data_IF_054814290784
#
_entry.id   IF_054814290784
#
_cell.length_a   1.000
_cell.length_b   1.000
_cell.length_c   1.000
_cell.angle_alpha   90.00
_cell.angle_beta   90.00
_cell.angle_gamma   90.00
#
_symmetry.space_group_name_H-M   'P 1'
#
loop_
_entity.id
_entity.type
_entity.pdbx_description
1 polymer ?
#
# COMPACT_ATOMS: atom_id res chain seq x y z
N UNK A 1 -10.17 15.59 -18.36
CA UNK A 1 -11.01 14.94 -17.32
C UNK A 1 -11.01 13.48 -16.67
N UNK A 2 -10.41 14.34 -14.99
CA UNK A 2 -9.60 13.58 -14.29
C UNK A 2 -10.99 12.64 -13.84
N UNK A 3 -10.79 11.39 -14.35
CA UNK A 3 -11.98 10.61 -13.30
C UNK A 3 -10.94 10.20 -12.03
N UNK A 4 -10.97 11.04 -11.56
CA UNK A 4 -10.65 10.90 -9.50
C UNK A 4 -12.03 10.12 -9.12
N UNK A 5 -11.93 8.61 -9.36
CA UNK A 5 -13.00 7.47 -8.61
C UNK A 5 -11.52 7.13 -7.56
N UNK A 6 -10.95 7.98 -6.43
CA UNK A 6 -10.28 7.44 -5.29
C UNK A 6 -10.79 6.35 -4.23
N UNK A 7 -10.81 4.97 -5.30
CA UNK A 7 -11.03 3.98 -4.78
C UNK A 7 -10.69 3.92 -3.14
N UNK A 8 -11.33 3.85 -2.22
CA UNK A 8 -11.57 3.79 -1.07
C UNK A 8 -10.76 2.30 -1.06
N UNK A 9 -9.49 2.03 0.33
CA UNK A 9 -9.00 0.40 0.74
C UNK A 9 -10.06 -0.03 1.41
N UNK A 10 -10.99 0.02 1.81
CA UNK A 10 -12.09 -0.19 2.45
C UNK A 10 -12.92 -1.03 1.42
N UNK A 11 -13.20 -0.15 0.29
CA UNK A 11 -14.21 -0.64 -0.95
C UNK A 11 -12.86 -1.69 -1.85
N UNK A 12 -11.45 -1.99 -1.59
CA UNK A 12 -10.61 -2.84 -1.96
C UNK A 12 -10.82 -3.95 -1.26
N UNK A 13 -10.61 -3.91 -0.09
CA UNK A 13 -10.75 -5.09 1.21
C UNK A 13 -11.93 -5.54 0.40
N UNK A 14 -13.23 -5.58 0.17
CA UNK A 14 -14.26 -6.21 -0.15
C UNK A 14 -14.28 -6.95 -1.41
N UNK A 15 -13.18 -6.36 -2.29
CA UNK A 15 -12.84 -6.84 -3.40
C UNK A 15 -12.18 -7.88 -3.57
N UNK A 16 -11.48 -8.16 -2.48
CA UNK A 16 -10.03 -9.35 -2.19
C UNK A 16 -11.28 -10.68 -1.89
N UNK A 17 -11.50 -11.43 -2.30
CA UNK A 17 -12.45 -12.94 -2.14
C UNK A 17 -11.51 -14.19 -1.33
N UNK A 18 -10.31 -13.86 -1.50
CA UNK A 18 -9.40 -14.87 -1.51
C UNK A 18 -8.34 -14.21 -0.22
N UNK A 19 -8.39 -14.82 0.99
CA UNK A 19 -6.83 -14.70 1.64
C UNK A 19 -6.03 -15.78 1.56
N UNK A 20 -4.67 -15.20 1.71
CA UNK A 20 -3.53 -15.72 1.48
C UNK A 20 -2.96 -17.30 2.11
N UNK A 21 -3.07 -18.08 1.83
CA UNK A 21 -2.40 -19.08 2.58
C UNK A 21 -1.57 -19.97 1.85
N UNK A 22 -0.38 -21.30 2.32
CA UNK A 22 0.59 -21.74 1.84
C UNK A 22 0.04 -22.42 0.30
N UNK A 23 -1.42 -23.18 0.13
CA UNK A 23 -1.36 -23.85 -1.35
C UNK A 23 -2.13 -22.80 -1.86
N UNK A 24 -2.60 -21.35 -1.64
CA UNK A 24 -3.31 -20.44 -2.60
C UNK A 24 -2.41 -19.33 -3.25
N UNK A 25 -1.25 -19.03 -3.01
CA UNK A 25 -0.46 -17.90 -3.55
C UNK A 25 -0.90 -17.21 -5.24
N UNK A 26 -0.83 -18.24 -5.87
CA UNK A 26 -1.12 -18.03 -7.34
C UNK A 26 -2.36 -17.30 -7.28
N UNK A 27 -3.51 -17.91 -7.13
CA UNK A 27 -4.89 -17.42 -7.20
C UNK A 27 -4.76 -16.11 -6.22
N UNK A 28 -4.33 -15.82 -5.09
CA UNK A 28 -4.35 -14.48 -4.43
C UNK A 28 -3.48 -13.56 -4.97
N UNK A 29 -2.32 -13.65 -5.19
CA UNK A 29 -1.90 -12.59 -6.14
C UNK A 29 -2.43 -12.30 -7.54
N UNK A 30 -2.75 -13.53 -8.53
CA UNK A 30 -3.39 -12.87 -9.44
C UNK A 30 -4.21 -11.94 -9.20
N UNK A 31 -5.50 -12.18 -8.10
CA UNK A 31 -6.36 -11.30 -7.54
C UNK A 31 -5.94 -9.46 -7.07
N UNK A 32 -4.80 -10.23 -6.30
CA UNK A 32 -4.26 -9.02 -5.86
C UNK A 32 -4.36 -7.88 -6.83
N UNK A 33 -3.13 -8.31 -7.79
CA UNK A 33 -2.61 -7.86 -8.84
C UNK A 33 -3.68 -7.48 -10.04
N UNK A 34 -4.82 -7.95 -9.99
CA UNK A 34 -5.64 -6.91 -10.65
C UNK A 34 -6.48 -6.22 -10.11
N UNK A 35 -6.91 -6.39 -9.13
CA UNK A 35 -7.31 -5.30 -8.09
C UNK A 35 -6.35 -3.94 -8.25
N UNK A 36 -5.18 -4.72 -7.69
CA UNK A 36 -4.18 -2.52 -8.00
C UNK A 36 -3.82 -2.80 -9.40
N UNK A 37 -3.83 -3.35 -10.06
CA UNK A 37 -3.54 -2.81 -11.54
C UNK A 37 -4.85 -1.90 -12.16
N UNK A 38 -6.40 -2.42 -11.75
CA UNK A 38 -7.41 -1.26 -11.74
C UNK A 38 -7.58 -0.06 -10.95
N UNK A 39 -6.39 0.44 -10.03
CA UNK A 39 -6.46 0.79 -8.86
C UNK A 39 -5.43 2.02 -9.56
N UNK A 40 -5.18 3.62 -8.94
CA UNK A 40 -3.72 4.05 -8.68
C UNK A 40 -2.65 3.93 -7.88
N UNK A 41 -2.84 2.73 -7.41
CA UNK A 41 -2.38 2.47 -6.48
C UNK A 41 -1.37 1.39 -6.64
N UNK A 42 -1.22 1.09 -8.24
CA UNK A 42 -0.22 -0.10 -8.38
C UNK A 42 0.91 0.51 -8.91
N UNK A 43 0.83 1.90 -9.04
CA UNK A 43 2.19 2.83 -8.77
C UNK A 43 3.30 2.67 -7.53
N UNK A 44 2.45 2.66 -6.32
CA UNK A 44 2.81 2.89 -5.48
C UNK A 44 3.63 0.95 -5.35
N UNK A 45 3.24 0.15 -5.55
CA UNK A 45 4.28 -1.54 -5.73
C UNK A 45 4.93 -1.57 -6.55
N UNK A 46 4.96 -1.32 -7.63
CA UNK A 46 6.17 -1.54 -9.18
C UNK A 46 6.92 -0.75 -8.86
N UNK A 47 7.32 0.49 -8.00
CA UNK A 47 8.20 1.56 -7.97
C UNK A 47 8.63 2.23 -8.37
N UNK A 48 7.27 2.36 -9.24
CA UNK A 48 7.46 3.86 -10.59
C UNK A 48 7.38 5.18 -9.84
N UNK A 49 6.96 5.16 -8.78
CA UNK A 49 6.38 6.29 -7.53
C UNK A 49 7.92 6.64 -6.73
N UNK A 50 9.17 7.50 -7.13
CA UNK A 50 10.02 7.77 -6.51
C UNK A 50 9.22 8.53 -5.25
N UNK A 51 9.42 7.66 -3.91
CA UNK A 51 9.33 8.12 -2.87
C UNK A 51 9.52 9.63 -2.08
N UNK A 52 8.87 10.92 -1.80
CA UNK A 52 8.84 12.35 -1.33
C UNK A 52 10.69 11.85 -0.51
N UNK A 53 10.58 13.65 -0.56
CA UNK A 53 11.90 13.30 0.46
C UNK A 53 11.07 13.36 2.12
N UNK A 54 11.87 12.77 3.40
CA UNK A 54 11.73 12.85 4.34
C UNK A 54 11.56 14.14 4.82
N UNK A 55 12.47 14.99 5.01
CA UNK A 55 13.06 16.13 5.32
C UNK A 55 12.98 17.36 4.26
N UNK A 56 12.62 18.31 4.39
CA UNK A 56 13.10 19.39 3.65
C UNK A 56 14.12 20.23 4.01
N UNK A 57 14.33 20.03 2.82
CA UNK A 57 16.01 21.02 2.60
C UNK A 57 15.94 22.75 2.84
N UNK A 58 16.19 22.96 4.18
CA UNK A 58 16.43 23.84 4.39
C UNK A 58 17.47 24.94 3.13
N UNK A 59 16.56 25.37 2.07
CA UNK A 59 17.21 26.89 1.59
C UNK A 59 17.11 28.49 2.47
N UNK A 60 17.78 28.82 2.13
CA UNK A 60 17.37 30.35 3.02
C UNK A 60 15.90 30.97 2.95
N UNK A 61 15.31 30.95 1.95
CA UNK A 61 14.04 31.44 1.98
C UNK A 61 12.90 30.74 2.33
N UNK A 62 12.80 29.62 3.09
CA UNK A 62 11.38 29.25 3.66
C UNK A 62 11.50 27.11 3.49
N UNK A 63 11.62 26.96 4.36
CA UNK A 63 11.34 24.83 4.68
C UNK A 63 10.11 24.95 3.94
N UNK A 64 9.79 24.46 2.72
CA UNK A 64 8.55 23.81 1.60
C UNK A 64 8.06 23.08 2.74
N UNK A 65 6.82 23.19 4.12
CA UNK A 65 6.07 22.73 4.57
C UNK A 65 4.96 21.53 3.29
N UNK A 66 5.02 21.83 2.11
CA UNK A 66 4.48 21.44 1.14
C UNK A 66 5.03 19.78 0.93
N UNK A 67 6.32 19.86 1.21
CA UNK A 67 7.69 18.66 1.24
C UNK A 67 7.00 17.15 2.13
N UNK A 68 6.89 18.33 3.49
CA UNK A 68 6.39 17.33 4.38
C UNK A 68 4.95 17.04 4.58
N UNK A 69 4.03 17.91 3.95
CA UNK A 69 2.89 17.23 3.46
C UNK A 69 2.73 15.94 2.60
N UNK A 70 3.81 16.11 1.50
CA UNK A 70 3.88 15.61 0.21
C UNK A 70 4.10 13.95 1.19
N UNK A 71 5.06 13.50 2.04
CA UNK A 71 5.90 12.56 2.34
C UNK A 71 4.60 12.05 3.69
N UNK A 72 3.70 12.85 4.31
CA UNK A 72 3.11 12.13 5.44
C UNK A 72 1.33 11.71 3.90
N UNK A 73 1.43 12.21 3.34
CA UNK A 73 -0.18 11.46 2.59
C UNK A 73 0.58 10.24 1.65
N UNK A 74 1.61 10.59 1.20
CA UNK A 74 2.45 9.21 0.81
C UNK A 74 2.61 8.26 1.63
N UNK A 75 2.72 8.28 3.29
CA UNK A 75 3.26 7.16 3.87
C UNK A 75 1.87 6.79 4.29
N UNK A 76 0.51 7.46 4.18
CA UNK A 76 -0.67 7.25 4.24
C UNK A 76 -0.79 5.80 4.19
N UNK A 77 -1.07 6.53 1.98
CA UNK A 77 -0.74 5.32 1.56
C UNK A 77 -0.38 4.39 1.51
N UNK A 78 0.97 3.97 1.62
CA UNK A 78 1.95 3.17 1.93
C UNK A 78 1.37 2.12 3.10
N UNK A 79 0.80 2.89 4.22
CA UNK A 79 0.47 1.87 6.06
C UNK A 79 -1.20 1.19 4.93
N UNK A 80 -1.94 2.32 4.16
CA UNK A 80 -3.08 1.44 4.13
C UNK A 80 -3.17 0.65 2.94
N UNK A 81 -2.13 0.54 2.22
CA UNK A 81 -1.87 -0.78 1.53
C UNK A 81 -1.27 -1.98 2.46
N UNK A 82 -0.73 -1.79 2.91
CA UNK A 82 -0.37 -2.92 4.42
C UNK A 82 -0.90 -2.86 4.66
N UNK A 83 -2.00 -2.39 5.65
CA UNK A 83 -3.15 -2.72 6.26
C UNK A 83 -4.05 -3.90 5.41
N UNK A 84 -4.45 -3.72 3.76
CA UNK A 84 -5.11 -4.20 2.65
C UNK A 84 -3.97 -5.58 2.95
N UNK A 85 -3.34 -5.69 2.36
CA UNK A 85 -2.17 -7.27 2.76
C UNK A 85 -2.54 -7.61 3.58
N UNK A 86 -1.75 -7.21 5.41
CA UNK A 86 -2.33 -8.09 6.50
C UNK A 86 -3.62 -8.46 5.88
N UNK A 87 -4.94 -7.30 5.85
CA UNK A 87 -6.27 -8.31 6.38
C UNK A 87 -6.33 -9.33 4.95
N UNK A 88 -5.75 -9.65 3.75
CA UNK A 88 -5.97 -10.96 2.70
C UNK A 88 -5.08 -11.46 3.16
N UNK A 89 -4.50 -11.50 4.57
CA UNK A 89 -3.95 -13.18 5.18
C UNK A 89 -4.75 -13.91 5.46
N UNK A 90 -4.74 -15.49 5.78
CA UNK A 90 -5.22 -16.08 6.82
C UNK A 90 -4.20 -15.93 8.00
N UNK A 91 -4.87 -16.70 8.90
CA UNK A 91 -4.67 -16.56 10.25
C UNK A 91 -3.12 -16.93 10.19
N UNK A 92 -2.88 -18.44 9.24
CA UNK A 92 -1.55 -19.10 9.79
C UNK A 92 -0.79 -18.21 9.08
N UNK A 93 -1.01 -17.65 7.74
CA UNK A 93 -0.43 -16.49 6.48
C UNK A 93 0.36 -15.51 8.12
N UNK A 94 -0.36 -15.05 9.03
CA UNK A 94 -0.13 -14.00 9.39
C UNK A 94 0.91 -14.81 10.38
N UNK A 95 0.48 -15.64 11.54
CA UNK A 95 1.78 -15.92 12.23
C UNK A 95 3.06 -15.94 11.63
N UNK A 96 3.11 -16.23 10.47
CA UNK A 96 4.49 -16.50 10.08
C UNK A 96 4.96 -15.13 9.66
N UNK A 97 4.23 -13.90 9.33
CA UNK A 97 4.59 -12.71 9.32
C UNK A 97 4.98 -12.07 10.78
N UNK A 98 4.18 -12.49 11.56
CA UNK A 98 4.58 -11.51 12.70
C UNK A 98 5.39 -12.61 13.84
N UNK A 99 5.59 -14.02 13.48
CA UNK A 99 6.56 -14.76 14.74
C UNK A 99 7.95 -14.58 14.02
N UNK A 100 8.36 -14.07 12.32
CA UNK A 100 9.58 -13.39 12.39
C UNK A 100 10.36 -12.90 13.06
N UNK A 101 9.29 -11.75 13.63
CA UNK A 101 9.86 -10.78 14.86
C UNK A 101 10.57 -11.00 15.76
N UNK A 102 9.98 -12.45 16.79
CA UNK A 102 10.77 -13.08 17.64
C UNK A 102 11.99 -13.90 17.21
N UNK A 103 13.26 -13.23 17.37
CA UNK A 103 14.39 -14.08 17.67
C UNK A 103 15.40 -13.07 18.39
#
# INVERSE_FOLDING_TARGET
>A
MAFSSSIKIDGLLNMVTIRISDNNFLKWSFQLYSLLQGSELFEHFDGSIVPPLKFAILDELGVTSQVIATYKEWMKTIKALLSLLIATMSDEALEYVIGTKTA
#
